data_IF_504232234524
#
_entry.id   IF_504232234524
#
_cell.length_a   1.000
_cell.length_b   1.000
_cell.length_c   1.000
_cell.angle_alpha   90.00
_cell.angle_beta   90.00
_cell.angle_gamma   90.00
#
_symmetry.space_group_name_H-M   'P 1'
#
loop_
_entity.id
_entity.type
_entity.pdbx_description
1 polymer ?
#
# COMPACT_ATOMS: atom_id res chain seq x y z
N UNK A 1 -2.94 -38.51 -42.90
CA UNK A 1 -3.44 -36.95 -42.94
C UNK A 1 -4.40 -36.50 -42.81
N UNK A 2 -3.78 -35.40 -41.57
CA UNK A 2 -4.15 -33.77 -42.04
C UNK A 2 -5.43 -33.51 -42.02
N UNK A 3 -6.17 -32.58 -41.60
CA UNK A 3 -5.33 -31.34 -40.40
C UNK A 3 -7.19 -30.67 -40.52
N UNK A 4 -7.23 -29.67 -39.35
CA UNK A 4 -7.75 -28.59 -39.18
C UNK A 4 -9.00 -27.80 -39.90
N UNK A 5 -9.90 -27.72 -38.82
CA UNK A 5 -9.74 -26.57 -37.81
C UNK A 5 -11.37 -25.63 -37.33
N UNK A 6 -11.18 -25.28 -36.22
CA UNK A 6 -12.34 -24.09 -35.40
C UNK A 6 -13.37 -23.72 -36.21
N UNK A 7 -14.68 -23.83 -34.93
CA UNK A 7 -15.01 -22.34 -34.58
C UNK A 7 -16.40 -21.95 -33.96
N UNK A 8 -16.27 -22.19 -32.56
CA UNK A 8 -16.51 -21.19 -32.08
C UNK A 8 -17.90 -20.61 -31.83
N UNK A 9 -18.76 -20.09 -30.56
CA UNK A 9 -18.23 -19.27 -29.44
C UNK A 9 -19.09 -19.50 -28.56
N UNK A 10 -18.20 -20.10 -26.97
CA UNK A 10 -19.51 -20.48 -25.83
C UNK A 10 -19.80 -18.51 -25.20
N UNK A 11 -21.07 -19.21 -24.76
CA UNK A 11 -21.62 -19.06 -23.68
C UNK A 11 -20.90 -17.41 -23.00
N UNK A 12 -21.68 -16.23 -23.17
CA UNK A 12 -22.14 -15.33 -21.86
C UNK A 12 -22.21 -16.04 -20.24
N UNK A 13 -21.16 -15.67 -19.48
CA UNK A 13 -20.38 -15.88 -18.02
C UNK A 13 -21.02 -14.77 -17.36
N UNK A 14 -22.20 -15.10 -16.07
CA UNK A 14 -22.62 -14.31 -15.33
C UNK A 14 -21.29 -13.50 -14.37
N UNK A 15 -21.52 -12.45 -14.26
CA UNK A 15 -21.17 -11.19 -13.66
C UNK A 15 -21.62 -11.34 -11.48
N UNK A 16 -21.97 -12.64 -11.38
CA UNK A 16 -22.46 -12.78 -9.99
C UNK A 16 -21.18 -13.65 -9.23
N UNK A 17 -20.39 -13.88 -9.81
CA UNK A 17 -19.45 -15.21 -9.30
C UNK A 17 -18.24 -15.13 -8.72
N UNK A 18 -18.28 -14.23 -8.65
CA UNK A 18 -16.14 -13.24 -8.11
C UNK A 18 -16.22 -13.28 -6.76
N UNK A 19 -17.41 -13.30 -6.10
CA UNK A 19 -17.11 -13.75 -4.22
C UNK A 19 -17.06 -14.24 -3.32
N UNK A 20 -16.87 -15.51 -4.45
CA UNK A 20 -16.74 -17.07 -3.04
C UNK A 20 -15.39 -17.72 -2.93
N UNK A 21 -14.41 -17.47 -3.30
CA UNK A 21 -13.44 -18.14 -2.76
C UNK A 21 -12.15 -17.51 -3.17
N UNK A 22 -11.31 -17.35 -2.43
CA UNK A 22 -10.90 -18.62 -0.97
C UNK A 22 -10.11 -18.19 -0.12
N UNK A 23 -10.62 -18.13 1.18
CA UNK A 23 -10.06 -18.09 2.50
C UNK A 23 -8.72 -18.94 2.61
N UNK A 24 -7.95 -18.25 1.59
CA UNK A 24 -6.43 -19.18 2.21
C UNK A 24 -5.74 -18.37 3.04
N UNK A 25 -5.36 -19.38 4.29
CA UNK A 25 -4.64 -19.03 5.36
C UNK A 25 -3.12 -18.36 4.88
N UNK A 26 -3.00 -17.20 4.86
CA UNK A 26 -2.15 -16.79 4.58
C UNK A 26 -0.75 -17.44 5.26
N UNK A 27 -0.33 -17.79 4.29
CA UNK A 27 0.87 -18.79 5.40
C UNK A 27 2.34 -17.72 4.34
N UNK A 28 2.62 -16.67 5.13
CA UNK A 28 3.58 -15.83 4.52
C UNK A 28 5.42 -16.06 5.10
N UNK A 29 5.20 -17.94 4.43
CA UNK A 29 6.50 -18.17 4.64
C UNK A 29 7.22 -18.33 2.57
N UNK A 30 6.85 -17.64 1.93
CA UNK A 30 7.60 -17.22 0.76
C UNK A 30 7.77 -16.03 0.31
N UNK A 31 9.09 -15.63 0.52
CA UNK A 31 9.46 -14.29 0.16
C UNK A 31 9.71 -14.63 -1.05
N UNK A 32 9.06 -13.90 -2.06
CA UNK A 32 9.54 -13.94 -3.67
C UNK A 32 11.29 -13.36 -3.45
N UNK A 33 11.57 -14.05 -4.10
CA UNK A 33 13.06 -13.97 -4.19
C UNK A 33 13.30 -13.38 -5.94
N UNK A 34 13.01 -11.97 -6.15
CA UNK A 34 13.15 -11.19 -6.97
C UNK A 34 14.60 -10.76 -6.55
N UNK A 35 15.85 -10.84 -7.81
CA UNK A 35 16.77 -10.42 -7.57
C UNK A 35 16.79 -9.06 -6.69
N UNK A 36 16.62 -8.60 -5.74
CA UNK A 36 16.61 -7.02 -4.48
C UNK A 36 17.95 -7.30 -4.11
N UNK A 37 18.21 -6.29 -4.09
CA UNK A 37 19.29 -5.92 -2.22
C UNK A 37 18.48 -6.65 -1.09
N UNK A 38 18.71 -7.44 -0.19
CA UNK A 38 17.90 -7.63 0.99
C UNK A 38 17.43 -6.06 1.39
N UNK A 39 15.95 -6.33 1.60
CA UNK A 39 15.20 -5.08 1.84
C UNK A 39 15.68 -4.83 3.63
N UNK A 40 16.58 -3.87 4.46
CA UNK A 40 16.46 -4.52 5.73
C UNK A 40 14.86 -3.48 6.09
N UNK A 41 14.41 -4.27 6.97
CA UNK A 41 12.81 -4.15 6.97
C UNK A 41 12.86 -3.31 8.53
N UNK A 42 14.51 -3.36 9.45
CA UNK A 42 14.97 -2.26 10.48
C UNK A 42 15.06 -0.80 10.46
N UNK A 43 15.65 -0.61 9.04
CA UNK A 43 16.24 0.28 8.76
C UNK A 43 14.94 0.94 7.79
N UNK A 44 13.50 0.88 7.75
CA UNK A 44 12.30 1.19 7.08
C UNK A 44 11.97 1.91 7.77
N UNK A 45 11.64 0.71 8.91
CA UNK A 45 10.96 0.82 10.47
C UNK A 45 11.24 2.15 10.98
N UNK A 46 12.71 2.34 11.04
CA UNK A 46 13.29 3.21 12.08
C UNK A 46 12.85 4.50 10.93
N UNK A 47 13.21 4.64 9.74
CA UNK A 47 12.79 6.03 8.54
C UNK A 47 11.48 6.40 8.71
N UNK A 48 10.48 5.67 8.84
CA UNK A 48 9.01 5.59 9.23
C UNK A 48 8.91 6.34 10.75
N UNK A 49 9.50 5.92 11.49
CA UNK A 49 9.50 6.54 12.91
C UNK A 49 10.25 7.78 13.01
N UNK A 50 11.06 7.99 12.13
CA UNK A 50 11.55 9.15 12.00
C UNK A 50 10.97 10.17 11.33
N UNK A 51 10.28 9.64 9.74
CA UNK A 51 9.33 10.72 9.33
C UNK A 51 8.05 11.06 9.97
N UNK A 52 7.70 9.97 10.64
CA UNK A 52 6.04 10.75 11.72
C UNK A 52 6.70 11.72 12.86
N UNK A 53 8.05 11.57 13.29
CA UNK A 53 8.34 12.49 14.03
C UNK A 53 8.35 13.80 13.74
N UNK A 54 8.92 14.00 12.67
CA UNK A 54 9.02 15.19 11.90
C UNK A 54 8.24 15.66 11.57
N UNK A 55 6.90 15.05 10.88
CA UNK A 55 5.80 15.72 10.16
C UNK A 55 4.94 15.46 11.70
N UNK A 56 4.80 15.48 12.65
CA UNK A 56 3.94 16.02 13.53
C UNK A 56 4.03 17.65 14.23
N UNK A 57 2.41 17.91 14.25
CA UNK A 57 1.97 17.21 14.85
C UNK A 57 0.60 17.12 13.87
N UNK A 58 0.97 17.11 12.65
CA UNK A 58 0.08 17.06 11.12
C UNK A 58 -0.41 15.69 11.30
N UNK A 59 1.08 14.80 10.91
CA UNK A 59 0.72 13.28 11.00
C UNK A 59 1.04 12.84 12.66
N UNK A 60 -0.45 11.67 12.43
CA UNK A 60 -0.63 10.85 14.15
C UNK A 60 0.30 9.44 13.61
N UNK A 61 0.00 9.10 12.86
CA UNK A 61 0.74 7.39 12.34
C UNK A 61 0.58 7.29 11.09
N UNK A 62 2.20 6.77 10.55
CA UNK A 62 2.37 5.92 9.40
C UNK A 62 2.60 4.51 9.71
N UNK A 63 1.60 3.74 8.61
CA UNK A 63 1.85 2.14 8.53
C UNK A 63 2.46 1.79 7.35
N UNK A 64 2.69 0.42 7.05
CA UNK A 64 3.32 0.28 5.80
C UNK A 64 2.89 -1.11 5.47
N UNK A 65 3.41 -1.73 4.18
CA UNK A 65 3.24 -3.02 3.89
C UNK A 65 3.80 -3.33 2.62
N UNK A 66 4.97 -4.35 2.84
CA UNK A 66 4.82 -4.85 1.23
C UNK A 66 3.76 -5.79 0.45
N UNK A 67 3.54 -5.39 -0.64
CA UNK A 67 2.74 -5.98 -1.55
C UNK A 67 3.10 -6.04 -3.16
N UNK A 68 2.58 -6.94 -3.78
CA UNK A 68 2.51 -6.53 -5.16
C UNK A 68 1.39 -5.69 -5.72
N UNK A 69 2.21 -4.35 -6.54
CA UNK A 69 1.07 -3.75 -7.58
C UNK A 69 0.69 -4.33 -8.65
N UNK A 70 0.17 -3.30 -9.28
CA UNK A 70 -1.15 -3.39 -10.12
C UNK A 70 -0.18 -4.50 -11.58
N UNK A 71 0.89 -4.24 -11.15
CA UNK A 71 2.38 -4.64 -12.28
C UNK A 71 2.65 -5.84 -11.87
N UNK A 72 2.43 -6.61 -10.61
CA UNK A 72 3.06 -7.65 -10.12
C UNK A 72 3.93 -7.76 -9.63
N UNK A 73 4.25 -6.40 -9.21
CA UNK A 73 5.99 -5.62 -9.00
C UNK A 73 6.02 -5.63 -6.69
N UNK A 74 6.74 -6.07 -6.18
CA UNK A 74 6.84 -5.74 -4.60
C UNK A 74 7.20 -4.25 -4.60
N UNK A 75 5.64 -3.53 -4.13
CA UNK A 75 5.90 -2.37 -3.54
C UNK A 75 5.68 -1.72 -2.19
N UNK A 76 6.18 -0.74 -1.94
CA UNK A 76 5.76 -0.15 -0.50
C UNK A 76 3.84 0.41 -0.42
N UNK A 77 3.19 0.34 0.47
CA UNK A 77 2.26 0.84 0.26
C UNK A 77 1.90 1.48 1.75
N UNK A 78 2.12 2.60 1.95
CA UNK A 78 1.41 3.48 3.57
C UNK A 78 0.10 3.97 3.12
N UNK A 79 -0.01 3.92 4.33
CA UNK A 79 -1.46 4.33 4.89
C UNK A 79 -0.77 5.49 6.47
N UNK A 80 -0.99 6.69 5.90
CA UNK A 80 -1.06 8.03 6.33
C UNK A 80 -2.17 8.60 7.44
N UNK A 81 -2.53 7.82 9.27
CA UNK A 81 -3.43 8.81 9.75
C UNK A 81 -2.86 10.24 9.84
N UNK A 82 -3.44 11.28 9.50
CA UNK A 82 -2.92 12.67 10.01
C UNK A 82 -4.74 13.30 10.37
N UNK A 83 -4.02 14.53 11.51
CA UNK A 83 -4.57 15.35 12.23
C UNK A 83 -6.48 15.88 11.55
N UNK A 84 -7.21 15.79 11.80
CA UNK A 84 -8.34 16.82 11.21
C UNK A 84 -7.80 18.32 10.49
N UNK A 85 -7.04 18.53 11.58
CA UNK A 85 -6.23 20.32 11.43
C UNK A 85 -5.71 19.74 10.30
N UNK A 86 -4.77 18.87 9.61
CA UNK A 86 -4.13 18.59 8.44
C UNK A 86 -4.80 18.22 7.52
N UNK A 87 -6.23 17.14 7.58
CA UNK A 87 -6.93 17.25 6.70
C UNK A 87 -8.09 18.22 6.11
N UNK A 88 -8.20 19.40 6.72
CA UNK A 88 -8.64 20.77 6.20
C UNK A 88 -8.29 20.30 4.63
N UNK A 89 -9.55 20.80 3.58
CA UNK A 89 -9.74 21.09 2.72
C UNK A 89 -8.45 22.49 2.00
N UNK A 90 -8.54 23.49 2.61
CA UNK A 90 -7.59 24.33 2.15
C UNK A 90 -6.29 24.19 2.65
N UNK A 91 -5.63 23.64 3.55
CA UNK A 91 -4.39 22.89 4.23
C UNK A 91 -4.15 21.32 2.89
N UNK A 92 -5.18 20.58 2.53
CA UNK A 92 -4.87 18.98 2.56
C UNK A 92 -3.81 18.94 1.58
N UNK A 93 -4.19 19.50 0.56
CA UNK A 93 -3.00 19.57 -0.58
C UNK A 93 -1.50 19.79 -0.57
N UNK A 94 -0.84 20.53 0.46
CA UNK A 94 0.13 20.96 0.87
C UNK A 94 0.53 20.03 1.81
N UNK A 95 -0.33 19.36 2.96
CA UNK A 95 -0.24 18.73 4.11
C UNK A 95 0.37 17.74 3.64
N UNK A 96 -0.53 16.80 2.16
CA UNK A 96 -0.39 15.66 1.83
C UNK A 96 1.19 15.43 0.89
N UNK A 97 1.40 16.50 0.06
CA UNK A 97 2.83 17.16 -0.42
C UNK A 97 3.65 16.56 0.08
N UNK A 98 3.92 17.55 1.21
CA UNK A 98 5.10 17.50 2.43
C UNK A 98 5.05 16.43 2.94
N UNK A 99 4.20 15.39 3.29
CA UNK A 99 3.98 14.30 4.09
C UNK A 99 4.94 13.18 2.79
N UNK A 100 4.33 13.13 1.53
CA UNK A 100 4.88 13.03 0.79
C UNK A 100 6.26 12.66 0.24
N UNK A 101 6.88 14.05 0.11
CA UNK A 101 8.15 14.31 -0.02
C UNK A 101 9.13 13.99 1.32
N UNK A 102 8.77 14.31 2.62
CA UNK A 102 9.64 13.54 3.62
C UNK A 102 9.58 12.30 3.70
N UNK A 103 8.50 11.38 3.62
CA UNK A 103 8.32 10.32 3.64
C UNK A 103 9.49 9.80 2.42
N UNK A 104 9.49 9.92 1.28
CA UNK A 104 10.04 9.70 0.37
C UNK A 104 11.89 9.58 0.44
N UNK A 105 12.54 11.41 1.41
CA UNK A 105 13.54 11.48 1.57
C UNK A 105 14.38 10.64 2.62
N UNK A 106 13.20 10.11 3.26
CA UNK A 106 14.14 9.66 4.74
C UNK A 106 13.82 7.55 4.60
N UNK A 107 12.84 7.27 3.60
CA UNK A 107 13.07 5.84 3.12
C UNK A 107 13.93 5.78 1.65
N UNK A 108 13.86 6.22 1.22
CA UNK A 108 14.54 6.15 -0.52
C UNK A 108 14.13 4.76 -0.99
N UNK A 109 12.94 4.47 -1.25
CA UNK A 109 12.55 3.23 -1.24
C UNK A 109 12.66 3.23 -3.08
N UNK A 110 12.97 4.08 -3.78
CA UNK A 110 13.20 3.97 -5.29
C UNK A 110 14.80 3.80 -5.67
N UNK A 111 15.79 3.85 -4.76
CA UNK A 111 16.85 3.49 -4.69
C UNK A 111 16.94 1.82 -4.01
N UNK A 112 16.09 1.23 -3.63
CA UNK A 112 16.16 0.02 -3.20
C UNK A 112 15.25 -0.74 -4.87
N UNK A 113 14.59 -0.30 -5.80
CA UNK A 113 14.00 -0.84 -6.40
C UNK A 113 12.81 -0.56 -6.37
N UNK A 114 11.72 -0.04 -5.23
CA UNK A 114 10.78 -0.26 -4.38
C UNK A 114 9.85 1.06 -4.85
N UNK A 115 8.84 0.72 -6.00
CA UNK A 115 7.59 1.92 -5.64
C UNK A 115 6.56 1.97 -4.73
N UNK A 116 6.71 3.35 -4.44
CA UNK A 116 5.48 3.77 -3.47
C UNK A 116 4.27 4.44 -3.86
N UNK A 117 3.00 3.89 -2.97
CA UNK A 117 2.02 4.64 -2.62
C UNK A 117 1.60 4.56 -1.52
N UNK A 118 0.58 5.55 -1.53
CA UNK A 118 0.12 6.57 -0.29
C UNK A 118 -1.36 7.11 -0.34
N UNK A 119 -2.17 6.07 0.97
CA UNK A 119 -3.74 6.74 1.26
C UNK A 119 -3.44 7.19 2.61
N UNK A 120 -4.32 8.59 2.48
CA UNK A 120 -4.40 9.23 3.64
C UNK A 120 -5.86 9.13 4.34
N UNK A 121 -5.68 9.16 6.07
CA UNK A 121 -7.05 9.15 6.19
C UNK A 121 -7.20 10.57 7.33
N UNK A 122 -8.05 11.27 8.03
CA UNK A 122 -8.25 11.95 9.02
C UNK A 122 -8.45 10.84 10.55
N UNK A 123 -8.31 11.61 11.49
CA UNK A 123 -8.62 11.51 12.71
C UNK A 123 -9.61 10.97 12.85
N UNK A 124 -10.78 11.60 12.86
CA UNK A 124 -12.35 11.17 12.54
C UNK A 124 -12.60 10.05 11.59
N UNK A 125 -12.10 10.11 10.73
CA UNK A 125 -12.47 9.04 9.63
C UNK A 125 -11.88 7.95 10.21
N UNK A 126 -10.63 7.54 10.68
CA UNK A 126 -9.95 6.29 11.50
C UNK A 126 -11.07 6.10 13.02
N UNK A 127 -11.50 6.97 13.61
CA UNK A 127 -12.21 6.74 14.72
C UNK A 127 -13.68 5.95 14.27
N UNK A 128 -14.26 6.61 13.20
CA UNK A 128 -15.58 6.34 12.99
C UNK A 128 -15.50 4.96 12.39
N UNK A 129 -14.55 4.43 11.12
CA UNK A 129 -14.57 3.91 10.42
C UNK A 129 -13.93 1.75 11.20
N UNK A 130 -12.95 2.67 11.71
CA UNK A 130 -12.44 1.46 12.61
C UNK A 130 -11.71 0.03 12.33
N UNK A 131 -11.73 0.30 10.71
CA UNK A 131 -10.95 -0.69 9.53
C UNK A 131 -9.81 -1.20 10.03
N UNK A 132 -9.79 -2.54 9.96
CA UNK A 132 -9.13 -3.49 10.43
C UNK A 132 -7.58 -3.52 9.55
N UNK A 133 -8.24 -3.26 8.17
CA UNK A 133 -6.67 -2.76 7.41
C UNK A 133 -5.70 -1.41 7.78
N UNK A 134 -6.40 -0.33 8.82
CA UNK A 134 -6.07 0.71 9.21
C UNK A 134 -5.26 0.69 10.41
N UNK A 135 -5.48 -0.53 11.28
CA UNK A 135 -4.86 -0.62 12.87
C UNK A 135 -3.64 -2.08 12.96
N UNK A 136 -3.59 -2.33 11.20
CA UNK A 136 -2.14 -3.15 11.37
C UNK A 136 -0.63 -2.81 10.96
N UNK A 137 0.51 -3.01 11.56
CA UNK A 137 1.56 -2.85 11.67
C UNK A 137 2.56 -3.54 11.36
#
# INVERSE_FOLDING_TARGET
MSRRRDSGGAAQADVQSIFAAVGQKRDNRLVPIVPHTPVDEKKIRAAVQSAEKALAPDVIRIMYSFAEDVQGEISLFFRVVISDHAADAGRLRNTTHRIVETVRDKIRAEELGLQTYFNFRSSSEQKSLQDPFWERQ
#
